data_IF_654407533283
#
_entry.id   IF_654407533283
#
_cell.length_a   1.000
_cell.length_b   1.000
_cell.length_c   1.000
_cell.angle_alpha   90.00
_cell.angle_beta   90.00
_cell.angle_gamma   90.00
#
_symmetry.space_group_name_H-M   'P 1'
#
loop_
_entity.id
_entity.type
_entity.pdbx_description
1 polymer ?
#
# COMPACT_ATOMS: atom_id res chain seq x y z
N UNK A 1 14.13 6.86 -0.52
CA UNK A 1 13.05 6.58 -0.20
C UNK A 1 12.86 5.43 0.60
N UNK A 2 14.15 4.56 0.93
CA UNK A 2 14.36 4.16 2.13
C UNK A 2 13.94 4.76 3.17
N UNK A 3 13.82 5.86 2.96
CA UNK A 3 13.81 7.12 4.14
C UNK A 3 12.47 7.04 4.65
N UNK A 4 11.50 6.88 3.57
CA UNK A 4 10.17 6.89 4.17
C UNK A 4 9.31 5.51 4.33
N UNK A 5 10.11 4.20 4.44
CA UNK A 5 9.62 2.79 4.94
C UNK A 5 10.60 3.13 6.15
N UNK A 6 11.46 3.65 6.30
CA UNK A 6 11.87 4.20 7.64
C UNK A 6 11.18 5.12 8.94
N UNK A 7 10.67 5.60 8.42
CA UNK A 7 10.08 6.35 8.83
C UNK A 7 8.80 6.01 9.68
N UNK A 8 8.32 5.65 8.70
CA UNK A 8 6.93 4.58 8.93
C UNK A 8 7.29 3.43 9.58
N UNK A 9 7.89 2.99 9.78
CA UNK A 9 8.23 1.76 10.30
C UNK A 9 8.56 2.58 11.83
N UNK A 10 9.32 3.44 12.21
CA UNK A 10 9.34 4.13 13.42
C UNK A 10 8.04 4.53 13.99
N UNK A 11 7.92 5.51 13.27
CA UNK A 11 6.67 6.55 13.58
C UNK A 11 5.55 4.92 14.34
N UNK A 12 5.36 3.83 13.58
CA UNK A 12 4.40 2.63 13.78
C UNK A 12 5.17 2.04 14.65
N UNK A 13 6.13 2.04 15.66
CA UNK A 13 7.00 0.80 16.49
C UNK A 13 6.99 -0.22 16.02
N UNK A 14 7.65 -0.34 14.45
CA UNK A 14 7.34 -1.88 13.55
C UNK A 14 8.53 -1.88 12.90
N UNK A 15 8.68 -3.09 12.39
CA UNK A 15 9.88 -3.15 11.83
C UNK A 15 10.19 -3.00 10.08
N UNK A 16 10.76 -2.82 10.18
CA UNK A 16 11.36 -1.98 8.04
C UNK A 16 10.40 -3.12 7.49
N UNK A 17 10.64 -4.60 7.54
CA UNK A 17 9.86 -5.59 6.49
C UNK A 17 8.48 -5.55 6.71
N UNK A 18 7.79 -5.35 8.08
CA UNK A 18 6.43 -5.35 8.51
C UNK A 18 6.26 -3.68 7.89
N UNK A 19 6.52 -2.85 8.00
CA UNK A 19 6.38 -1.29 7.73
C UNK A 19 6.43 -1.65 5.82
N UNK A 20 7.59 -2.26 5.27
CA UNK A 20 7.60 -2.49 3.65
C UNK A 20 6.17 -3.45 3.08
N UNK A 21 5.68 -4.55 4.10
CA UNK A 21 4.82 -5.48 3.95
C UNK A 21 3.35 -4.61 3.62
N UNK A 22 3.35 -3.63 5.13
CA UNK A 22 1.82 -2.88 4.90
C UNK A 22 1.58 -1.89 3.88
N UNK A 23 2.86 -1.30 3.43
CA UNK A 23 2.64 0.07 2.57
C UNK A 23 2.61 -1.12 1.16
N UNK A 24 3.36 -1.72 0.92
CA UNK A 24 3.04 -3.13 -0.19
C UNK A 24 1.14 -3.22 -0.42
N UNK A 25 0.67 -3.93 0.87
CA UNK A 25 -0.59 -4.40 0.11
C UNK A 25 -1.54 -3.11 0.10
N UNK A 26 -1.43 -1.85 0.72
CA UNK A 26 -2.23 -1.08 0.90
C UNK A 26 -1.91 -0.14 -0.54
N UNK A 27 -0.41 -0.11 -0.99
CA UNK A 27 -0.47 0.34 -2.21
C UNK A 27 -1.03 -0.26 -3.29
N UNK A 28 -1.06 -1.21 -3.39
CA UNK A 28 -1.78 -2.80 -4.28
C UNK A 28 -2.98 -2.16 -4.23
N UNK A 29 -3.96 -2.42 -3.33
CA UNK A 29 -5.31 -2.08 -2.96
C UNK A 29 -5.85 -1.12 -3.53
N UNK A 30 -4.85 0.39 -3.00
CA UNK A 30 -6.16 1.33 -3.63
C UNK A 30 -5.62 1.57 -5.04
N UNK A 31 -4.24 0.99 -5.66
CA UNK A 31 -4.33 0.83 -7.07
C UNK A 31 -5.36 0.32 -7.91
N UNK A 32 -5.63 -0.94 -7.39
CA UNK A 32 -6.58 -1.57 -8.15
C UNK A 32 -8.20 -1.26 -7.80
N UNK A 33 -8.26 -0.32 -6.63
CA UNK A 33 -9.34 0.25 -6.17
C UNK A 33 -9.66 1.32 -7.54
N UNK A 34 -8.71 2.01 -8.27
CA UNK A 34 -8.79 3.27 -8.48
C UNK A 34 -9.11 2.68 -10.63
N UNK A 35 -9.32 3.90 -10.94
CA UNK A 35 -9.80 3.48 -12.36
C UNK A 35 -8.66 3.26 -13.00
N UNK A 36 -9.13 2.74 -14.15
CA UNK A 36 -7.44 2.07 -14.81
C UNK A 36 -7.03 3.13 -15.37
N UNK A 37 -7.44 4.26 -15.71
CA UNK A 37 -6.29 5.52 -16.14
C UNK A 37 -5.88 6.09 -15.29
N UNK A 38 -6.49 6.57 -13.86
CA UNK A 38 -6.00 7.14 -12.90
C UNK A 38 -5.27 5.85 -12.15
N UNK A 39 -4.90 5.11 -12.21
CA UNK A 39 -3.73 3.51 -11.69
C UNK A 39 -2.88 4.34 -12.59
N UNK A 40 -3.03 3.78 -13.77
CA UNK A 40 -1.57 4.37 -14.64
C UNK A 40 -1.17 5.78 -14.08
N UNK A 41 -1.56 6.81 -14.68
CA UNK A 41 -1.14 7.94 -13.54
C UNK A 41 -0.84 7.73 -12.23
N UNK A 42 -1.54 7.29 -11.44
CA UNK A 42 -0.98 6.82 -9.84
C UNK A 42 0.75 6.27 -10.18
N UNK A 43 0.86 4.99 -10.81
CA UNK A 43 1.94 4.27 -11.09
C UNK A 43 3.27 5.31 -11.33
N UNK A 44 2.84 6.12 -12.15
CA UNK A 44 4.01 7.15 -12.92
C UNK A 44 4.27 8.31 -11.93
N UNK A 45 3.61 8.65 -10.64
CA UNK A 45 3.69 9.60 -10.10
C UNK A 45 4.68 8.74 -8.42
N UNK A 46 3.95 7.86 -8.19
CA UNK A 46 4.31 6.89 -7.49
C UNK A 46 5.79 7.04 -7.32
N UNK A 47 6.34 6.80 -6.21
CA UNK A 47 8.38 6.56 -6.39
C UNK A 47 8.47 5.21 -6.84
N UNK A 48 9.56 5.03 -7.04
CA UNK A 48 9.82 3.66 -7.73
C UNK A 48 10.33 2.75 -6.66
N UNK A 49 10.70 2.63 -5.30
CA UNK A 49 10.71 1.97 -4.61
C UNK A 49 9.48 1.40 -4.55
N UNK A 50 8.53 2.40 -4.20
CA UNK A 50 7.25 1.76 -3.90
C UNK A 50 6.51 1.01 -5.24
N UNK A 51 6.96 1.28 -6.86
CA UNK A 51 6.30 0.55 -7.79
C UNK A 51 6.78 -0.84 -8.10
N UNK A 52 8.41 -0.76 -7.52
CA UNK A 52 8.95 -1.87 -8.04
C UNK A 52 8.83 -3.31 -6.99
N UNK A 53 7.74 -2.62 -6.11
CA UNK A 53 7.44 -3.80 -5.16
C UNK A 53 6.15 -4.87 -5.71
N UNK A 54 5.73 -4.03 -6.86
CA UNK A 54 4.90 -5.25 -8.10
C UNK A 54 5.40 -5.42 -8.90
N UNK A 55 4.56 -6.70 -9.22
CA UNK A 55 5.31 -7.51 -10.37
C UNK A 55 4.87 -6.92 -12.09
N UNK A 56 5.34 -6.99 -13.05
CA UNK A 56 4.79 -6.29 -13.89
C UNK A 56 3.31 -7.10 -14.50
N UNK A 57 3.11 -8.01 -13.77
CA UNK A 57 1.62 -8.52 -14.45
C UNK A 57 0.50 -7.88 -12.96
N UNK A 58 1.19 -7.19 -12.04
CA UNK A 58 0.77 -6.78 -11.00
C UNK A 58 0.41 -4.90 -11.68
N UNK A 59 0.62 -4.97 -12.42
CA UNK A 59 1.35 -3.16 -13.28
C UNK A 59 0.38 -3.61 -14.23
N UNK A 60 0.10 -4.13 -14.71
CA UNK A 60 -0.99 -4.47 -16.03
C UNK A 60 -2.03 -4.26 -15.54
N UNK A 61 -2.25 -5.31 -14.62
CA UNK A 61 -3.98 -5.62 -14.03
C UNK A 61 -4.56 -4.37 -13.20
N UNK A 62 -3.72 -3.44 -12.91
CA UNK A 62 -3.88 -1.82 -12.62
C UNK A 62 -4.50 -0.88 -14.00
N UNK A 63 -3.52 -1.02 -14.99
CA UNK A 63 -3.87 -0.83 -15.88
C UNK A 63 -5.34 -0.56 -16.81
N UNK A 64 -5.70 -2.45 -16.49
CA UNK A 64 -6.69 -2.85 -17.95
C UNK A 64 -7.89 -3.19 -16.71
N UNK A 65 -8.19 -3.05 -15.37
CA UNK A 65 -9.07 -3.48 -14.39
C UNK A 65 -9.37 -3.06 -13.68
N UNK A 66 -10.82 -2.41 -12.83
CA UNK A 66 -10.82 -2.04 -11.47
C UNK A 66 -11.53 -2.86 -10.66
N UNK A 67 -11.26 -3.39 -9.37
CA UNK A 67 -11.92 -3.64 -8.34
C UNK A 67 -12.41 -3.05 -7.16
N UNK A 68 -12.94 -3.46 -6.60
CA UNK A 68 -13.94 -3.05 -5.53
C UNK A 68 -13.95 -3.66 -4.34
N UNK A 69 -12.65 -3.79 -3.47
CA UNK A 69 -12.21 -4.10 -2.43
C UNK A 69 -12.40 -3.20 -1.64
N UNK A 70 -12.94 -3.55 -0.20
CA UNK A 70 -13.51 -2.51 0.79
C UNK A 70 -12.40 -2.83 1.87
N UNK A 71 -12.42 -1.39 2.81
CA UNK A 71 -11.26 -1.31 3.72
C UNK A 71 -11.48 -2.13 4.51
N UNK A 72 -12.30 -2.58 5.01
CA UNK A 72 -12.07 -4.03 5.96
C UNK A 72 -11.74 -5.35 5.27
N UNK A 73 -11.53 -5.24 3.88
CA UNK A 73 -10.90 -6.72 3.89
C UNK A 73 -9.35 -6.40 3.66
N UNK A 74 -8.98 -4.77 3.29
CA UNK A 74 -7.65 -4.56 2.87
C UNK A 74 -7.15 -4.68 4.30
N UNK A 75 -7.50 -4.14 5.75
CA UNK A 75 -7.22 -4.43 7.10
C UNK A 75 -7.37 -6.01 7.61
N UNK A 76 -8.40 -6.24 7.23
CA UNK A 76 -7.61 -7.83 7.46
C UNK A 76 -7.01 -8.81 6.75
N UNK A 77 -6.95 -8.72 5.63
CA UNK A 77 -5.13 -8.75 5.24
C UNK A 77 -3.83 -8.34 5.31
N UNK A 78 -3.81 -7.00 6.27
CA UNK A 78 -2.75 -6.57 6.74
C UNK A 78 -2.69 -7.39 8.10
N UNK A 79 -3.89 -7.48 9.11
CA UNK A 79 -4.00 -8.32 10.03
C UNK A 79 -3.22 -9.56 9.92
N UNK A 80 -3.78 -10.33 9.15
CA UNK A 80 -3.35 -11.42 8.89
C UNK A 80 -1.70 -11.79 8.49
N UNK A 81 -1.63 -11.13 7.17
CA UNK A 81 -0.02 -11.54 7.15
C UNK A 81 0.92 -10.48 7.45
N UNK A 82 0.44 -9.48 8.69
CA UNK A 82 1.73 -8.77 9.19
C UNK A 82 1.82 -8.49 10.72
N UNK A 83 0.49 -9.26 11.35
CA UNK A 83 0.14 -8.72 12.87
C UNK A 83 -0.71 -10.25 13.29
N UNK A 84 -0.83 -11.41 12.62
CA UNK A 84 -1.24 -12.44 13.38
C UNK A 84 -2.77 -12.29 13.74
N UNK A 85 -3.35 -11.36 13.26
CA UNK A 85 -4.72 -11.39 13.32
C UNK A 85 -4.99 -9.73 14.29
N UNK A 86 -4.29 -9.24 14.76
CA UNK A 86 -4.09 -7.88 15.16
C UNK A 86 -4.80 -7.02 14.54
N UNK A 87 -6.29 -6.76 14.01
CA UNK A 87 -6.54 -5.27 13.46
C UNK A 87 -6.49 -4.10 13.66
N UNK A 88 -6.63 -3.65 15.16
CA UNK A 88 -5.64 -2.28 15.66
C UNK A 88 -4.66 -1.92 14.86
N UNK A 89 -3.33 -3.17 15.06
CA UNK A 89 -1.98 -2.42 14.44
C UNK A 89 -2.51 -1.98 12.88
N UNK A 90 -3.37 -3.33 11.73
CA UNK A 90 -3.47 -3.21 10.87
C UNK A 90 -4.25 -1.93 10.46
N UNK A 91 -5.26 -1.31 11.16
CA UNK A 91 -5.81 -0.43 10.55
C UNK A 91 -4.74 0.76 10.69
N UNK A 92 -3.77 1.04 12.25
CA UNK A 92 -2.89 2.20 12.10
C UNK A 92 -1.82 1.97 10.99
N UNK A 93 -1.58 1.03 10.51
CA UNK A 93 -0.39 0.41 9.29
C UNK A 93 -1.83 1.18 8.00
N UNK A 94 -2.50 0.77 7.92
CA UNK A 94 -3.13 1.29 6.58
C UNK A 94 -3.51 2.87 6.38
N UNK A 95 -4.02 2.74 7.94
CA UNK A 95 -3.88 4.55 7.65
C UNK A 95 -3.02 5.44 7.41
N UNK A 96 -1.75 5.40 8.09
CA UNK A 96 -0.71 5.84 7.70
C UNK A 96 -0.19 5.49 6.45
N UNK A 97 -0.26 4.60 5.82
CA UNK A 97 0.28 4.12 4.37
C UNK A 97 -0.85 4.77 3.40
N UNK A 98 -1.77 5.06 3.86
CA UNK A 98 -2.90 6.18 2.87
C UNK A 98 -2.14 7.12 3.16
N UNK A 99 -1.69 7.52 4.00
CA UNK A 99 -1.31 9.10 4.17
C UNK A 99 -0.10 9.60 3.46
N UNK A 100 0.83 8.06 3.15
CA UNK A 100 2.56 8.23 3.11
C UNK A 100 2.18 8.16 1.37
N UNK A 101 1.24 7.35 0.65
CA UNK A 101 0.25 7.60 -0.47
C UNK A 101 0.17 8.66 -1.38
N UNK A 102 -0.57 9.24 -0.08
CA UNK A 102 -1.24 10.80 -0.53
C UNK A 102 -0.46 11.95 -0.92
N UNK A 103 0.70 12.07 0.37
CA UNK A 103 2.31 12.56 0.35
C UNK A 103 2.51 12.64 -0.87
N UNK A 104 2.71 11.35 -1.58
CA UNK A 104 3.49 11.59 -2.64
C UNK A 104 2.92 11.76 -3.87
N UNK A 105 1.46 12.23 -4.15
CA UNK A 105 0.52 12.28 -4.90
C UNK A 105 0.37 13.75 -4.89
N UNK A 106 -0.24 14.37 -3.69
CA UNK A 106 -0.68 15.64 -4.03
C UNK A 106 0.62 16.67 -3.09
#
# INVERSE_FOLDING_TARGET
MEDIIEHFAQRLEISPDTARQGISITSKFFLQNSEPVVATGLLSMLPSSLTNMFSPDEKQEFKTSQKNISHDEIIKKISNECFNGDKQKAKKVYEEAINVIRRQIW
#
